data_IF_009890971463
#
_entry.id   IF_009890971463
#
_cell.length_a   1.000
_cell.length_b   1.000
_cell.length_c   1.000
_cell.angle_alpha   90.00
_cell.angle_beta   90.00
_cell.angle_gamma   90.00
#
_symmetry.space_group_name_H-M   'P 1'
#
loop_
_entity.id
_entity.type
_entity.pdbx_description
1 polymer ?
#
# COMPACT_ATOMS: atom_id res chain seq x y z
N UNK A 1 35.30 1.22 20.53
CA UNK A 1 35.18 1.44 18.96
C UNK A 1 35.28 0.51 18.29
N UNK A 2 33.86 -0.77 18.43
CA UNK A 2 33.79 -1.47 17.36
C UNK A 2 33.75 -1.16 15.76
N UNK A 3 34.88 -1.40 14.80
CA UNK A 3 34.73 -1.00 13.51
C UNK A 3 33.75 -2.16 13.14
N UNK A 4 33.02 -1.63 12.47
CA UNK A 4 31.89 -3.21 12.18
C UNK A 4 32.82 -3.13 10.59
N UNK A 5 33.36 -2.02 9.56
CA UNK A 5 33.67 -2.48 8.38
C UNK A 5 35.00 -2.50 8.46
N UNK A 6 35.70 -3.08 7.66
CA UNK A 6 37.24 -3.44 7.65
C UNK A 6 37.96 -2.64 6.18
N UNK A 7 38.38 -2.13 6.29
CA UNK A 7 39.11 -1.38 5.05
C UNK A 7 39.44 -2.38 3.81
N UNK A 8 39.02 -3.71 4.07
CA UNK A 8 39.13 -4.45 3.32
C UNK A 8 37.64 -4.52 2.13
N UNK A 9 36.76 -4.81 2.97
CA UNK A 9 35.38 -4.42 2.91
C UNK A 9 34.76 -3.28 2.35
N UNK A 10 35.43 -2.18 2.66
CA UNK A 10 35.33 -0.77 2.24
C UNK A 10 35.86 -0.68 0.70
N UNK A 11 36.91 -1.16 0.51
CA UNK A 11 37.89 -0.86 -1.06
C UNK A 11 36.86 -1.94 -1.91
N UNK A 12 36.20 -3.11 -1.41
CA UNK A 12 35.39 -3.95 -2.38
C UNK A 12 34.12 -3.26 -2.78
N UNK A 13 33.16 -2.67 -1.81
CA UNK A 13 32.28 -2.09 -2.14
C UNK A 13 32.77 -0.91 -3.07
N UNK A 14 33.58 0.58 -2.77
CA UNK A 14 34.28 1.31 -3.31
C UNK A 14 34.49 0.35 -4.94
N UNK A 15 35.33 -1.25 -5.07
CA UNK A 15 34.76 -1.56 -6.47
C UNK A 15 33.61 -1.95 -7.16
N UNK A 16 32.57 -1.97 -6.60
CA UNK A 16 31.37 -2.52 -7.17
C UNK A 16 30.64 -1.31 -7.25
N UNK A 17 30.90 0.13 -6.25
CA UNK A 17 30.34 1.05 -7.02
C UNK A 17 31.14 1.58 -8.02
N UNK A 18 31.92 1.68 -7.95
CA UNK A 18 32.78 1.89 -9.63
C UNK A 18 33.14 1.01 -10.62
N UNK A 19 32.16 0.13 -10.78
CA UNK A 19 31.73 -1.42 -11.67
C UNK A 19 30.61 -0.47 -12.44
N UNK A 20 29.91 -0.51 -11.20
CA UNK A 20 28.28 0.29 -12.14
C UNK A 20 28.26 1.39 -12.05
N UNK A 21 28.95 2.49 -11.73
CA UNK A 21 29.49 4.00 -12.33
C UNK A 21 29.86 3.68 -13.96
N UNK A 22 30.98 3.02 -14.32
CA UNK A 22 31.49 2.49 -14.91
C UNK A 22 30.17 2.01 -16.46
N UNK A 23 29.57 1.05 -16.06
CA UNK A 23 28.33 1.07 -16.81
C UNK A 23 27.58 1.87 -17.34
N UNK A 24 27.26 2.82 -15.98
CA UNK A 24 26.57 3.54 -16.45
C UNK A 24 27.41 4.61 -17.26
N UNK A 25 28.31 4.70 -17.39
CA UNK A 25 29.01 6.35 -18.36
C UNK A 25 29.39 5.48 -19.66
N UNK A 26 28.94 4.05 -20.15
CA UNK A 26 29.19 3.50 -21.31
C UNK A 26 27.42 4.15 -22.04
N UNK A 27 26.81 4.14 -21.07
CA UNK A 27 25.33 3.88 -21.59
C UNK A 27 24.86 5.53 -21.44
N UNK A 28 25.61 6.27 -21.62
CA UNK A 28 25.02 8.03 -20.74
C UNK A 28 25.05 8.64 -22.66
N UNK A 29 25.24 7.62 -23.64
CA UNK A 29 24.83 8.63 -25.08
C UNK A 29 23.27 8.42 -25.14
N UNK A 30 22.40 7.72 -24.02
CA UNK A 30 20.91 7.77 -24.05
C UNK A 30 20.90 9.43 -23.59
N UNK A 31 19.30 10.06 -24.32
CA UNK A 31 19.07 11.58 -23.77
C UNK A 31 18.02 10.96 -22.45
N UNK A 32 18.03 11.24 -21.58
CA UNK A 32 17.07 11.60 -20.40
C UNK A 32 16.38 13.09 -20.66
N UNK A 33 15.30 13.24 -21.48
CA UNK A 33 14.45 14.76 -21.10
C UNK A 33 13.93 14.98 -19.79
N UNK A 34 15.35 15.90 -19.07
CA UNK A 34 15.31 16.13 -17.98
C UNK A 34 15.35 17.67 -18.47
N UNK A 35 13.83 18.21 -17.84
CA UNK A 35 13.03 19.60 -18.38
C UNK A 35 13.54 20.43 -16.53
N UNK A 36 13.73 21.90 -16.84
CA UNK A 36 13.81 22.75 -15.61
C UNK A 36 12.44 22.82 -14.76
N UNK A 37 12.74 23.55 -14.15
CA UNK A 37 11.83 23.31 -12.79
C UNK A 37 10.72 24.39 -13.50
N UNK A 38 9.27 24.18 -13.78
CA UNK A 38 8.28 25.45 -13.29
C UNK A 38 8.89 26.39 -12.53
N UNK A 39 8.13 27.82 -12.89
CA UNK A 39 7.78 28.84 -11.53
C UNK A 39 6.80 28.33 -10.84
N UNK A 40 7.38 28.71 -9.26
CA UNK A 40 6.29 28.48 -8.46
C UNK A 40 4.51 28.95 -8.56
N UNK A 41 3.34 27.92 -8.66
CA UNK A 41 2.10 28.59 -8.71
C UNK A 41 1.22 28.06 -7.17
N UNK A 42 0.89 29.50 -6.78
CA UNK A 42 -0.14 28.90 -5.68
C UNK A 42 -0.76 28.10 -5.70
N UNK A 43 -1.31 27.26 -4.45
CA UNK A 43 -2.25 26.24 -4.84
C UNK A 43 -2.65 25.45 -3.08
N UNK A 44 -3.23 25.07 -3.02
CA UNK A 44 -4.12 24.71 -1.78
C UNK A 44 -3.91 23.23 -1.84
N UNK A 45 -3.33 22.35 -0.51
CA UNK A 45 -3.00 20.99 -0.38
C UNK A 45 -3.32 20.53 0.85
N UNK A 46 -3.88 19.63 0.72
CA UNK A 46 -3.71 18.56 2.18
C UNK A 46 -2.76 17.58 1.79
N UNK A 47 -1.60 16.91 2.73
CA UNK A 47 -0.83 15.94 2.79
C UNK A 47 -1.05 15.03 4.11
N UNK A 48 -1.35 13.71 3.47
CA UNK A 48 -1.79 12.77 4.90
C UNK A 48 -0.86 11.39 3.98
N UNK A 49 -0.40 11.02 5.75
CA UNK A 49 0.43 10.04 5.81
C UNK A 49 -0.13 9.31 7.03
N UNK A 50 0.59 7.49 7.09
CA UNK A 50 -0.21 6.42 7.90
C UNK A 50 0.89 6.53 8.77
N UNK A 51 0.57 5.60 10.11
CA UNK A 51 1.51 5.17 10.96
C UNK A 51 0.70 4.13 11.96
N UNK A 52 1.78 2.69 12.60
CA UNK A 52 0.96 2.27 13.35
C UNK A 52 1.80 2.13 14.35
N UNK A 53 1.54 1.14 15.25
CA UNK A 53 1.87 0.68 16.42
C UNK A 53 1.37 -0.92 16.72
N UNK A 54 2.61 -2.01 17.24
CA UNK A 54 2.15 -2.86 17.57
C UNK A 54 3.11 -3.50 18.79
N UNK A 55 2.24 -4.49 19.34
CA UNK A 55 2.67 -5.10 20.28
C UNK A 55 2.11 -6.74 20.45
N UNK A 56 3.22 -7.70 20.10
CA UNK A 56 2.79 -9.06 20.26
C UNK A 56 2.94 -9.49 21.89
N UNK A 57 1.64 -9.84 22.46
CA UNK A 57 1.37 -10.61 23.07
C UNK A 57 1.44 -12.62 23.30
N UNK A 58 1.62 -12.85 24.27
CA UNK A 58 1.20 -14.43 24.00
C UNK A 58 0.17 -14.93 23.37
N UNK A 59 0.37 -15.33 22.09
CA UNK A 59 -0.59 -15.59 20.89
C UNK A 59 -1.77 -14.41 20.27
N UNK A 60 -1.49 -13.55 20.81
CA UNK A 60 -2.27 -12.20 20.12
C UNK A 60 -1.23 -11.20 19.93
N UNK A 61 -1.78 -10.46 18.63
CA UNK A 61 -1.44 -8.79 18.76
C UNK A 61 -2.27 -7.88 18.77
N UNK A 62 -2.09 -6.90 19.44
CA UNK A 62 -2.86 -5.60 19.65
C UNK A 62 -2.07 -5.22 18.76
N UNK A 63 -2.31 -3.70 17.78
CA UNK A 63 -2.11 -2.55 16.95
C UNK A 63 -2.99 -1.71 17.18
N UNK A 64 -2.44 -0.77 16.90
CA UNK A 64 -2.91 0.88 16.47
C UNK A 64 -2.50 0.74 15.24
N UNK A 65 -3.33 1.75 14.40
CA UNK A 65 -2.73 2.06 12.94
C UNK A 65 -4.02 3.52 12.56
N UNK A 66 -3.04 4.65 12.30
CA UNK A 66 -3.44 6.30 12.35
C UNK A 66 -3.03 6.66 11.43
N UNK A 67 -4.23 7.58 10.18
CA UNK A 67 -3.95 8.21 9.39
C UNK A 67 -4.26 9.44 10.00
N UNK A 68 -3.47 10.48 9.04
CA UNK A 68 -3.07 12.00 9.58
C UNK A 68 -3.23 13.48 8.60
N UNK A 69 -3.64 14.16 8.49
CA UNK A 69 -4.04 14.85 7.29
C UNK A 69 -2.92 16.02 7.62
N UNK A 70 -2.40 17.06 7.40
CA UNK A 70 -2.17 18.33 7.03
C UNK A 70 -2.17 19.02 6.21
N UNK A 71 -2.99 20.62 6.04
CA UNK A 71 -2.87 21.30 5.17
C UNK A 71 -3.75 22.81 5.46
N UNK A 72 -3.18 23.80 4.67
CA UNK A 72 -4.02 24.94 5.20
C UNK A 72 -4.34 25.52 6.60
N UNK A 73 -3.17 24.86 7.28
CA UNK A 73 -3.18 25.56 9.16
C UNK A 73 -4.12 24.41 9.86
N UNK A 74 -4.82 23.41 9.01
CA UNK A 74 -5.62 22.76 9.35
C UNK A 74 -5.12 21.23 9.96
N UNK A 75 -5.68 20.26 10.63
CA UNK A 75 -5.32 18.62 10.77
C UNK A 75 -6.58 18.16 10.61
N UNK A 76 -6.77 16.93 10.38
CA UNK A 76 -7.68 15.76 11.15
C UNK A 76 -6.64 14.32 11.02
N UNK A 77 -7.42 13.57 11.92
CA UNK A 77 -7.12 11.94 12.31
C UNK A 77 -7.84 11.28 12.14
N UNK A 78 -7.52 10.02 11.83
CA UNK A 78 -8.38 8.42 11.86
C UNK A 78 -7.34 7.93 12.66
N UNK A 79 -7.85 7.35 13.81
CA UNK A 79 -7.50 6.16 14.74
C UNK A 79 -8.22 5.17 14.90
N UNK A 80 -7.74 3.75 14.65
CA UNK A 80 -8.59 2.65 14.71
C UNK A 80 -7.66 1.56 15.89
N UNK A 81 -7.57 0.47 16.78
CA UNK A 81 -6.89 0.29 17.85
C UNK A 81 -7.64 -1.40 17.45
N UNK A 82 -7.06 -2.44 17.55
CA UNK A 82 -7.70 -3.76 17.54
C UNK A 82 -6.37 -4.90 17.74
N UNK A 83 -7.07 -5.79 18.45
CA UNK A 83 -6.21 -6.92 18.30
C UNK A 83 -6.54 -7.83 17.87
N UNK A 84 -6.09 -9.12 17.16
CA UNK A 84 -6.19 -10.26 16.90
C UNK A 84 -5.05 -11.46 17.70
N UNK A 85 -5.09 -12.79 16.63
CA UNK A 85 -4.45 -13.79 16.97
C UNK A 85 -3.36 -13.47 16.00
N UNK A 86 -2.12 -13.54 16.65
CA UNK A 86 -1.10 -13.50 15.78
C UNK A 86 -0.79 -14.77 14.88
N UNK A 87 -0.64 -14.37 13.69
CA UNK A 87 -0.25 -14.65 12.58
C UNK A 87 1.07 -14.27 12.04
N UNK A 88 2.24 -15.64 11.58
CA UNK A 88 3.59 -14.18 11.21
C UNK A 88 3.21 -14.19 9.70
N UNK A 89 3.48 -12.67 9.21
CA UNK A 89 3.35 -12.53 8.00
C UNK A 89 1.83 -11.57 7.47
N UNK A 90 0.53 -12.48 7.93
CA UNK A 90 -0.48 -11.91 7.78
C UNK A 90 -0.90 -11.14 8.75
N UNK A 91 -0.53 -10.87 9.68
CA UNK A 91 -1.23 -10.19 10.90
C UNK A 91 -0.46 -8.38 10.03
N UNK A 92 0.98 -8.38 10.01
CA UNK A 92 1.14 -7.17 9.62
C UNK A 92 0.74 -6.80 8.41
N UNK A 93 0.40 -7.48 7.23
CA UNK A 93 -0.29 -7.32 5.92
C UNK A 93 -1.95 -6.64 6.56
N UNK A 94 -2.45 -7.19 7.35
CA UNK A 94 -3.97 -6.80 7.96
C UNK A 94 -4.01 -5.32 8.31
N UNK A 95 -2.57 -5.38 9.37
CA UNK A 95 -2.53 -4.11 9.89
C UNK A 95 -1.96 -2.79 8.65
N UNK A 96 -1.35 -3.30 7.75
CA UNK A 96 -0.94 -2.66 6.78
C UNK A 96 -1.88 -2.27 6.03
N UNK A 97 -3.10 -3.27 5.66
CA UNK A 97 -4.09 -2.62 4.89
C UNK A 97 -5.24 -1.81 5.50
N UNK A 98 -5.25 -1.88 6.68
CA UNK A 98 -6.04 -0.77 7.72
C UNK A 98 -5.54 0.11 7.96
N UNK A 99 -4.39 0.31 7.83
CA UNK A 99 -3.56 1.67 7.46
C UNK A 99 -3.78 2.48 6.19
N UNK A 100 -3.52 1.84 5.38
CA UNK A 100 -3.77 2.24 3.83
C UNK A 100 -5.05 2.88 4.00
N UNK A 101 -6.31 1.94 4.33
CA UNK A 101 -7.92 2.28 3.92
C UNK A 101 -7.51 3.58 5.37
N UNK A 102 -7.32 3.94 5.98
CA UNK A 102 -7.59 5.50 6.74
C UNK A 102 -6.74 5.93 5.99
N UNK A 103 -6.12 5.97 5.49
CA UNK A 103 -4.99 7.28 4.74
C UNK A 103 -5.80 7.49 3.67
N UNK A 104 -6.33 6.52 2.76
CA UNK A 104 -7.17 6.53 1.43
C UNK A 104 -8.06 7.54 2.00
N UNK A 105 -9.33 6.74 3.33
CA UNK A 105 -10.51 7.47 3.61
C UNK A 105 -10.06 9.04 4.21
N UNK A 106 -9.15 9.20 4.64
CA UNK A 106 -9.05 10.52 5.38
C UNK A 106 -8.47 11.67 3.89
N UNK A 107 -7.64 11.14 3.03
CA UNK A 107 -7.23 12.01 1.45
C UNK A 107 -8.56 12.02 1.12
N UNK A 108 -9.35 11.37 1.01
CA UNK A 108 -10.69 11.69 0.16
C UNK A 108 -11.64 12.39 0.81
N UNK A 109 -11.50 12.49 2.23
CA UNK A 109 -13.04 13.24 3.09
C UNK A 109 -11.96 14.48 3.29
N UNK A 110 -10.88 14.84 3.46
CA UNK A 110 -10.20 16.25 4.18
C UNK A 110 -10.18 17.61 2.58
N UNK A 111 -10.63 18.53 3.21
CA UNK A 111 -10.84 19.64 1.95
C UNK A 111 -11.31 19.68 1.13
N UNK A 112 -11.56 20.28 0.07
CA UNK A 112 -12.85 20.10 -0.99
C UNK A 112 -12.09 20.14 -2.27
N UNK A 113 -12.65 20.27 -3.56
CA UNK A 113 -12.61 20.05 -4.44
C UNK A 113 -11.23 20.89 -5.12
N UNK A 114 -10.49 21.98 -4.60
CA UNK A 114 -9.50 22.89 -5.04
C UNK A 114 -8.43 22.54 -4.22
N UNK A 115 -8.76 21.40 -3.54
CA UNK A 115 -7.19 21.05 -2.96
C UNK A 115 -6.55 19.64 -3.52
N UNK A 116 -5.62 19.77 -3.37
CA UNK A 116 -4.96 18.52 -3.90
C UNK A 116 -4.14 17.77 -2.78
N UNK A 117 -4.66 16.24 -3.11
CA UNK A 117 -4.08 15.85 -2.23
C UNK A 117 -2.44 15.02 -2.76
N UNK A 118 -1.24 14.85 -1.35
CA UNK A 118 -0.35 14.69 -1.42
C UNK A 118 -0.61 13.22 -0.12
N UNK A 119 0.03 12.51 -1.23
CA UNK A 119 0.43 10.72 -0.43
C UNK A 119 1.67 10.17 -0.54
N UNK A 120 2.27 10.04 0.83
CA UNK A 120 3.61 9.60 0.84
C UNK A 120 3.03 7.73 0.57
N UNK A 121 4.65 7.68 -0.70
CA UNK A 121 4.71 6.08 -1.53
C UNK A 121 4.32 6.03 -2.79
N UNK A 122 3.40 5.35 -2.93
CA UNK A 122 3.58 5.34 -4.98
C UNK A 122 1.95 4.73 -5.15
N UNK A 123 1.27 5.38 -6.32
CA UNK A 123 -0.21 4.88 -6.56
C UNK A 123 0.11 3.50 -6.91
N UNK A 124 1.12 3.18 -7.42
CA UNK A 124 1.14 1.68 -8.29
C UNK A 124 0.86 0.87 -7.18
N UNK A 125 1.53 0.90 -5.95
CA UNK A 125 1.51 0.28 -4.87
C UNK A 125 0.15 0.08 -4.30
N UNK A 126 -0.75 1.28 -3.74
CA UNK A 126 -2.14 1.20 -3.48
C UNK A 126 -2.66 0.23 -4.76
N UNK A 127 -2.40 0.75 -5.64
CA UNK A 127 -3.26 -0.15 -7.09
C UNK A 127 -3.40 -1.66 -7.13
N UNK A 128 -2.20 -1.78 -6.24
CA UNK A 128 -1.65 -3.68 -6.61
C UNK A 128 -2.01 -4.21 -5.42
N UNK A 129 -2.16 -3.94 -4.05
CA UNK A 129 -2.79 -4.10 -2.79
C UNK A 129 -3.16 -5.19 -2.60
N UNK A 130 -2.92 -6.33 -2.67
CA UNK A 130 -3.97 -7.33 -2.60
C UNK A 130 -4.64 -7.94 -1.79
N UNK A 131 -5.96 -8.40 -1.48
CA UNK A 131 -6.41 -8.77 -0.16
C UNK A 131 -5.87 -9.93 0.60
N UNK A 132 -5.65 -9.77 1.97
CA UNK A 132 -5.18 -10.28 2.59
C UNK A 132 -6.05 -11.57 3.24
N UNK A 133 -5.01 -13.29 3.13
CA UNK A 133 -5.74 -13.60 3.39
C UNK A 133 -5.40 -14.65 4.90
N UNK A 134 -6.23 -15.23 5.68
CA UNK A 134 -5.58 -16.48 6.83
C UNK A 134 -4.85 -17.55 5.54
N UNK A 135 -4.33 -18.16 5.98
CA UNK A 135 -3.35 -19.50 5.48
C UNK A 135 -4.17 -19.98 4.27
N UNK A 136 -5.27 -20.65 5.08
CA UNK A 136 -6.23 -21.62 3.81
C UNK A 136 -7.53 -20.60 3.46
N UNK A 137 -7.67 -19.50 3.08
CA UNK A 137 -8.81 -18.91 2.40
C UNK A 137 -8.72 -18.11 1.66
N UNK A 138 -8.89 -17.69 0.25
CA UNK A 138 -8.90 -17.29 -0.34
C UNK A 138 -9.80 -16.34 -0.84
N UNK A 139 -10.37 -15.11 0.36
CA UNK A 139 -11.63 -14.41 -0.04
C UNK A 139 -12.60 -14.91 -0.92
N UNK A 140 -12.29 -13.70 -1.97
CA UNK A 140 -13.49 -13.74 -3.10
C UNK A 140 -13.79 -14.90 -3.85
N UNK A 141 -12.60 -15.52 -4.25
CA UNK A 141 -12.69 -16.94 -4.74
C UNK A 141 -13.55 -17.73 -3.95
N UNK A 142 -12.76 -18.26 -2.63
CA UNK A 142 -13.62 -18.48 -1.85
C UNK A 142 -15.07 -18.72 -1.68
N UNK A 143 -15.54 -17.18 -1.50
CA UNK A 143 -17.22 -16.99 -1.32
C UNK A 143 -17.48 -17.24 -2.91
N UNK A 144 -16.96 -16.99 -3.93
CA UNK A 144 -17.31 -17.47 -5.62
C UNK A 144 -17.68 -18.81 -5.31
N UNK A 145 -17.12 -19.72 -4.55
CA UNK A 145 -17.05 -21.03 -4.87
C UNK A 145 -17.89 -21.79 -3.70
N UNK A 146 -18.27 -21.07 -2.96
CA UNK A 146 -19.16 -21.73 -1.57
C UNK A 146 -20.51 -21.10 -1.79
N UNK A 147 -20.48 -19.88 -2.28
CA UNK A 147 -22.16 -19.10 -2.25
C UNK A 147 -22.90 -19.24 -3.42
N UNK A 148 -24.10 -19.50 -3.21
CA UNK A 148 -25.54 -19.83 -3.99
C UNK A 148 -24.94 -18.50 -5.72
N UNK A 149 -25.32 -18.70 -6.59
CA UNK A 149 -25.33 -18.08 -7.97
C UNK A 149 -26.06 -16.81 -7.19
N UNK A 150 -25.82 -15.55 -7.15
CA UNK A 150 -26.18 -13.79 -7.04
C UNK A 150 -26.12 -13.80 -5.90
N UNK A 151 -25.77 -14.25 -4.83
CA UNK A 151 -25.33 -14.10 -3.14
C UNK A 151 -24.21 -13.40 -2.91
N UNK A 152 -22.96 -13.64 -3.60
CA UNK A 152 -21.89 -12.61 -3.89
C UNK A 152 -22.17 -11.11 -4.27
N UNK A 153 -22.63 -11.23 -5.22
CA UNK A 153 -23.48 -9.93 -5.88
C UNK A 153 -24.23 -9.16 -4.89
N UNK A 154 -25.16 -9.61 -4.18
CA UNK A 154 -25.54 -9.44 -3.24
C UNK A 154 -24.93 -8.96 -1.78
N UNK A 155 -24.00 -9.47 -1.86
CA UNK A 155 -23.45 -9.71 -0.26
C UNK A 155 -22.41 -8.13 -0.86
N UNK A 156 -21.86 -7.65 -1.83
CA UNK A 156 -20.59 -6.82 -1.85
C UNK A 156 -21.63 -5.71 -2.75
N UNK A 157 -22.96 -5.84 -3.01
CA UNK A 157 -23.85 -4.38 -3.19
C UNK A 157 -24.18 -3.77 -1.67
N UNK A 158 -24.77 -4.79 -0.80
CA UNK A 158 -25.35 -3.99 0.29
C UNK A 158 -24.11 -3.96 1.46
N UNK A 159 -22.68 -4.05 0.93
CA UNK A 159 -21.70 -3.61 1.45
C UNK A 159 -21.14 -1.95 1.15
N UNK A 160 -21.14 -2.05 0.34
CA UNK A 160 -20.49 -0.89 -0.69
C UNK A 160 -21.80 0.45 -0.55
N UNK A 161 -22.90 0.13 -0.71
CA UNK A 161 -24.42 0.64 -0.19
C UNK A 161 -24.21 1.20 1.23
N UNK A 162 -23.49 0.72 2.14
CA UNK A 162 -23.35 1.01 3.32
C UNK A 162 -22.12 1.73 4.05
N UNK A 163 -21.06 1.20 2.44
CA UNK A 163 -19.76 2.05 2.77
C UNK A 163 -20.12 3.60 2.43
N UNK A 164 -20.87 3.75 1.50
CA UNK A 164 -21.52 5.31 1.27
C UNK A 164 -22.02 5.89 2.47
N UNK A 165 -22.95 5.47 3.11
CA UNK A 165 -23.58 5.70 4.61
C UNK A 165 -22.20 5.93 5.35
N UNK A 166 -21.31 5.60 5.56
CA UNK A 166 -20.37 5.39 6.37
C UNK A 166 -19.75 6.91 6.17
N UNK A 167 -19.20 7.17 4.86
CA UNK A 167 -18.71 7.94 4.33
C UNK A 167 -19.28 8.96 4.88
N UNK A 168 -20.65 9.36 4.85
CA UNK A 168 -21.50 10.47 4.44
C UNK A 168 -21.13 10.73 6.42
N UNK A 169 -21.44 9.66 7.09
CA UNK A 169 -21.10 9.97 9.14
C UNK A 169 -19.62 10.86 8.80
N UNK A 170 -18.79 9.95 8.77
CA UNK A 170 -17.49 10.28 8.82
C UNK A 170 -16.83 11.41 8.49
N UNK A 171 -17.52 11.76 7.42
CA UNK A 171 -17.17 13.32 6.79
C UNK A 171 -17.97 14.51 7.61
N UNK A 172 -19.83 14.31 8.42
CA UNK A 172 -20.11 15.32 9.37
C UNK A 172 -19.06 14.82 10.85
N UNK A 173 -18.93 14.23 10.73
CA UNK A 173 -18.10 13.82 12.28
C UNK A 173 -16.49 14.14 12.44
N UNK A 174 -16.03 14.06 10.87
CA UNK A 174 -14.61 14.95 10.95
C UNK A 174 -14.69 16.57 11.25
N UNK A 175 -15.29 16.89 10.23
CA UNK A 175 -16.18 18.41 10.48
C UNK A 175 -16.34 19.35 11.65
N UNK A 176 -16.80 18.21 12.88
CA UNK A 176 -17.41 18.74 14.24
C UNK A 176 -15.69 17.96 14.74
N UNK A 177 -15.25 17.23 14.89
CA UNK A 177 -14.34 16.87 16.02
C UNK A 177 -13.32 16.64 15.50
N UNK A 178 -12.71 16.64 14.21
CA UNK A 178 -11.28 16.68 13.99
C UNK A 178 -10.97 15.26 13.93
N UNK A 179 -10.48 14.80 14.88
CA UNK A 179 -10.18 13.24 15.11
C UNK A 179 -10.91 12.10 15.62
N UNK A 180 -11.25 10.78 15.16
CA UNK A 180 -12.11 9.90 15.42
C UNK A 180 -10.92 8.78 15.86
N UNK A 181 -11.66 8.11 16.65
CA UNK A 181 -10.98 7.45 17.33
C UNK A 181 -11.72 5.90 17.57
N UNK A 182 -13.19 6.19 16.93
CA UNK A 182 -14.09 4.48 16.72
C UNK A 182 -14.56 4.97 15.45
N UNK A 183 -15.38 3.74 15.16
CA UNK A 183 -16.52 4.22 13.95
C UNK A 183 -15.65 4.70 12.46
N UNK A 184 -14.65 3.51 12.43
CA UNK A 184 -13.70 4.27 11.00
C UNK A 184 -12.99 3.09 10.50
N UNK A 185 -13.49 1.72 10.61
CA UNK A 185 -13.73 0.79 10.05
C UNK A 185 -14.63 -0.01 9.70
N UNK A 186 -15.01 -0.25 8.56
CA UNK A 186 -16.94 -0.51 8.64
C UNK A 186 -16.84 -2.20 8.72
N UNK A 187 -16.00 -2.45 8.06
CA UNK A 187 -15.86 -4.07 7.85
C UNK A 187 -15.82 -4.57 9.70
N UNK A 188 -15.03 -3.95 9.99
CA UNK A 188 -14.84 -4.65 11.49
C UNK A 188 -15.69 -4.88 12.85
N UNK A 189 -17.17 -3.37 12.11
CA UNK A 189 -18.30 -3.52 13.48
C UNK A 189 -19.36 -3.68 12.83
N UNK A 190 -19.16 -4.29 11.13
CA UNK A 190 -20.75 -5.18 10.98
C UNK A 190 -20.61 -6.35 10.80
N UNK A 191 -19.23 -7.26 10.48
CA UNK A 191 -18.84 -8.61 10.34
C UNK A 191 -20.34 -9.45 10.57
N UNK A 192 -20.70 -9.28 11.90
CA UNK A 192 -21.47 -10.25 12.62
C UNK A 192 -23.24 -9.97 12.28
N UNK A 193 -23.15 -9.07 11.40
CA UNK A 193 -24.25 -8.61 10.92
C UNK A 193 -24.44 -9.01 9.02
N UNK A 194 -23.46 -10.04 8.78
CA UNK A 194 -23.42 -10.94 7.44
C UNK A 194 -23.16 -11.89 7.93
N UNK A 195 -23.62 -12.55 8.84
CA UNK A 195 -23.85 -14.03 9.61
C UNK A 195 -24.15 -15.30 8.99
N UNK A 196 -25.62 -14.34 8.14
CA UNK A 196 -26.35 -15.50 7.27
C UNK A 196 -25.33 -16.18 6.14
N UNK A 197 -24.46 -15.37 5.42
CA UNK A 197 -23.16 -15.45 4.30
C UNK A 197 -22.23 -16.32 5.21
N UNK A 198 -21.75 -16.63 6.13
CA UNK A 198 -21.23 -16.97 6.60
C UNK A 198 -21.26 -18.57 7.29
N UNK A 199 -22.55 -18.36 7.66
CA UNK A 199 -23.04 -19.90 8.22
C UNK A 199 -23.68 -20.71 7.08
N UNK A 200 -24.20 -19.58 5.64
CA UNK A 200 -24.39 -20.68 4.31
C UNK A 200 -23.24 -21.09 3.84
N UNK A 201 -21.74 -20.71 4.10
CA UNK A 201 -20.37 -21.25 3.80
C UNK A 201 -19.99 -22.23 4.70
N UNK A 202 -20.31 -22.46 6.11
CA UNK A 202 -20.21 -23.68 6.82
C UNK A 202 -20.42 -24.93 6.33
N UNK A 203 -19.53 -26.10 6.32
CA UNK A 203 -19.57 -27.18 6.15
C UNK A 203 -19.35 -26.77 4.54
N UNK A 204 -19.49 -26.10 3.51
CA UNK A 204 -19.18 -26.53 2.23
C UNK A 204 -17.62 -26.77 1.99
N UNK A 205 -17.29 -27.83 1.12
CA UNK A 205 -16.15 -28.27 0.71
C UNK A 205 -15.66 -27.50 -0.48
N UNK A 206 -14.19 -26.48 -0.22
CA UNK A 206 -13.39 -25.83 -1.23
C UNK A 206 -12.39 -26.55 -2.02
N UNK A 207 -11.98 -26.05 -3.06
CA UNK A 207 -10.57 -26.94 -3.02
C UNK A 207 -9.27 -26.33 -3.12
N UNK A 208 -8.14 -26.42 -2.49
CA UNK A 208 -7.01 -26.09 -2.02
C UNK A 208 -5.68 -26.60 -3.33
N UNK A 209 -5.75 -25.44 -3.79
CA UNK A 209 -4.61 -25.19 -5.10
C UNK A 209 -3.23 -24.70 -4.87
N UNK A 210 -3.09 -24.55 -3.36
CA UNK A 210 -1.96 -23.76 -2.78
C UNK A 210 -0.61 -24.87 -2.72
N UNK A 211 -0.81 -25.76 -2.76
CA UNK A 211 0.63 -27.01 -2.54
C UNK A 211 0.62 -27.49 -3.77
N UNK A 212 -0.47 -27.60 -5.08
CA UNK A 212 -0.39 -27.70 -6.18
C UNK A 212 0.32 -26.44 -7.08
N UNK A 213 -0.43 -25.40 -6.90
CA UNK A 213 0.14 -23.90 -7.39
C UNK A 213 1.70 -23.70 -6.61
N UNK A 214 2.23 -24.29 -5.65
CA UNK A 214 3.18 -23.69 -5.01
C UNK A 214 4.27 -24.97 -6.15
N UNK A 215 3.70 -26.28 -6.23
CA UNK A 215 4.65 -27.55 -6.91
C UNK A 215 5.36 -26.52 -8.55
N UNK A 216 4.07 -26.09 -8.78
CA UNK A 216 4.23 -25.58 -10.38
C UNK A 216 5.15 -24.53 -10.10
N UNK A 217 5.00 -23.96 -9.21
CA UNK A 217 5.60 -22.50 -9.40
C UNK A 217 6.84 -22.24 -9.00
N UNK A 218 7.47 -23.56 -8.26
CA UNK A 218 8.88 -24.02 -8.22
C UNK A 218 9.15 -24.80 -9.14
N UNK A 219 8.38 -25.88 -9.79
CA UNK A 219 8.81 -26.30 -10.78
C UNK A 219 9.23 -25.24 -12.18
N UNK A 220 8.44 -24.28 -12.40
CA UNK A 220 8.91 -23.08 -13.38
C UNK A 220 10.04 -22.39 -13.13
N UNK A 221 10.65 -22.20 -11.79
CA UNK A 221 10.99 -21.66 -11.47
C UNK A 221 13.10 -22.06 -11.51
N UNK A 222 12.67 -23.72 -11.65
CA UNK A 222 13.68 -24.23 -11.68
C UNK A 222 14.40 -24.87 -13.21
N UNK A 223 13.66 -24.26 -14.37
CA UNK A 223 13.54 -24.30 -15.62
C UNK A 223 13.84 -25.94 -15.74
N UNK A 224 12.60 -26.26 -15.42
CA UNK A 224 12.48 -27.86 -15.75
C UNK A 224 11.58 -28.45 -17.24
N UNK A 225 11.66 -29.10 -18.08
CA UNK A 225 11.62 -29.58 -18.93
C UNK A 225 9.90 -29.54 -19.17
N UNK A 226 9.53 -28.69 -20.52
CA UNK A 226 7.90 -28.92 -20.84
C UNK A 226 7.36 -29.75 -20.46
N UNK A 227 7.71 -31.03 -20.33
CA UNK A 227 7.14 -32.51 -20.20
C UNK A 227 7.08 -32.66 -19.40
N UNK A 228 7.61 -32.37 -18.22
CA UNK A 228 7.65 -32.72 -17.33
C UNK A 228 6.75 -31.53 -15.94
N UNK A 229 6.38 -30.43 -16.58
CA UNK A 229 5.52 -28.85 -16.33
C UNK A 229 4.65 -29.98 -16.50
N UNK A 230 4.44 -30.18 -17.89
CA UNK A 230 2.67 -30.79 -18.35
C UNK A 230 1.95 -32.27 -17.21
N UNK A 231 3.66 -32.64 -16.92
CA UNK A 231 2.85 -34.29 -15.75
C UNK A 231 2.75 -33.51 -14.91
N UNK A 232 3.21 -32.51 -14.33
CA UNK A 232 2.93 -31.39 -12.91
C UNK A 232 1.79 -31.19 -12.87
N UNK A 233 1.12 -30.66 -14.01
CA UNK A 233 -0.35 -30.26 -14.14
C UNK A 233 -1.35 -31.62 -14.57
N UNK A 234 -1.07 -32.46 -15.04
CA UNK A 234 -1.42 -33.63 -14.82
C UNK A 234 -1.90 -34.15 -13.47
N UNK A 235 -0.99 -34.29 -12.54
CA UNK A 235 -0.81 -34.94 -11.27
C UNK A 235 -1.34 -33.25 -10.30
N UNK A 236 -2.06 -32.55 -10.90
CA UNK A 236 -2.04 -31.40 -10.23
C UNK A 236 -3.98 -31.88 -9.64
N UNK A 237 -4.61 -32.08 -10.45
CA UNK A 237 -5.99 -33.20 -10.04
C UNK A 237 -6.05 -34.23 -8.58
N UNK A 238 -4.38 -35.02 -8.64
CA UNK A 238 -4.67 -35.86 -7.74
C UNK A 238 -3.84 -34.87 -6.37
N UNK A 239 -3.94 -33.75 -6.45
CA UNK A 239 -3.31 -33.13 -5.20
C UNK A 239 -4.30 -32.23 -4.76
N UNK A 240 -5.25 -31.90 -5.57
CA UNK A 240 -6.10 -31.18 -4.77
C UNK A 240 -6.60 -31.79 -3.72
N UNK A 241 -6.29 -30.88 -2.60
CA UNK A 241 -7.13 -31.00 -1.23
C UNK A 241 -9.31 -30.48 -1.08
N UNK A 242 -9.65 -31.40 -0.75
CA UNK A 242 -10.95 -30.71 -0.68
C UNK A 242 -10.90 -30.55 0.99
N UNK A 243 -11.24 -29.53 1.26
CA UNK A 243 -10.81 -28.37 2.62
C UNK A 243 -12.09 -28.43 2.80
N UNK A 244 -13.12 -28.57 4.10
CA UNK A 244 -14.17 -28.48 4.43
C UNK A 244 -14.08 -26.78 5.44
N UNK A 245 -14.60 -26.38 4.97
CA UNK A 245 -14.86 -24.97 5.52
C UNK A 245 -15.36 -24.62 7.51
N UNK A 246 -14.78 -24.69 8.23
CA UNK A 246 -15.07 -24.00 9.56
C UNK A 246 -15.72 -22.66 9.64
N UNK A 247 -16.89 -22.33 10.61
CA UNK A 247 -17.50 -21.42 10.74
C UNK A 247 -16.43 -20.26 11.11
N UNK A 248 -15.33 -20.43 11.76
CA UNK A 248 -14.33 -19.84 11.91
C UNK A 248 -13.89 -19.15 10.50
N UNK A 249 -13.84 -19.90 10.11
CA UNK A 249 -13.01 -20.22 8.28
C UNK A 249 -13.63 -19.44 7.20
N UNK A 250 -15.35 -19.60 7.85
CA UNK A 250 -16.50 -18.84 6.84
C UNK A 250 -16.86 -17.48 7.19
N UNK A 251 -16.53 -17.11 8.63
CA UNK A 251 -16.09 -15.87 8.70
C UNK A 251 -15.17 -15.35 8.58
N UNK A 252 -13.86 -15.75 8.99
CA UNK A 252 -13.13 -14.95 8.17
C UNK A 252 -12.61 -14.50 6.67
N UNK A 253 -13.34 -15.43 6.04
CA UNK A 253 -13.77 -15.39 4.28
C UNK A 253 -14.16 -13.94 4.22
N UNK A 254 -15.68 -14.00 5.08
CA UNK A 254 -16.14 -12.68 4.66
C UNK A 254 -15.20 -11.52 5.16
N UNK A 255 -15.30 -11.74 6.38
CA UNK A 255 -14.15 -10.51 6.64
C UNK A 255 -12.89 -9.75 5.49
N UNK A 256 -12.49 -10.79 5.54
CA UNK A 256 -11.56 -10.16 4.41
C UNK A 256 -11.51 -9.65 2.97
N UNK A 257 -13.30 -10.25 2.42
CA UNK A 257 -13.68 -9.64 1.28
C UNK A 257 -14.19 -8.67 1.68
N UNK A 258 -15.21 -7.97 2.98
CA UNK A 258 -15.33 -6.58 3.38
C UNK A 258 -14.13 -5.90 3.59
N UNK A 259 -13.12 -5.77 4.16
CA UNK A 259 -11.78 -5.32 4.38
C UNK A 259 -11.61 -5.04 2.90
N UNK A 260 -11.67 -6.00 2.18
CA UNK A 260 -10.85 -5.65 0.95
C UNK A 260 -11.94 -4.45 -0.17
N UNK A 261 -12.83 -5.06 -0.07
CA UNK A 261 -13.97 -4.54 -0.47
C UNK A 261 -13.71 -2.60 0.04
N UNK A 262 -13.53 -2.26 1.50
CA UNK A 262 -13.46 -1.17 2.12
C UNK A 262 -12.41 -0.33 1.28
N UNK A 263 -11.14 -1.13 1.39
CA UNK A 263 -10.15 -0.60 1.22
C UNK A 263 -10.06 0.08 -0.31
N UNK A 264 -10.87 -0.98 -1.35
CA UNK A 264 -11.00 -0.48 -2.96
C UNK A 264 -12.12 0.50 -2.95
N UNK A 265 -12.60 0.43 -1.96
CA UNK A 265 -14.05 1.67 -2.17
C UNK A 265 -13.31 3.21 -1.77
N UNK A 266 -12.29 3.25 -0.32
CA UNK A 266 -11.42 4.29 0.16
C UNK A 266 -10.53 4.76 -1.14
N UNK A 267 -9.39 3.83 -2.25
CA UNK A 267 -8.92 4.35 -2.82
C UNK A 267 -9.96 4.93 -3.89
N UNK A 268 -11.15 4.22 -4.31
CA UNK A 268 -12.27 5.10 -5.60
C UNK A 268 -12.31 6.25 -5.26
N UNK A 269 -12.90 6.77 -3.97
CA UNK A 269 -13.44 7.62 -3.90
C UNK A 269 -11.84 9.11 -3.18
N UNK A 270 -10.88 8.18 -2.90
CA UNK A 270 -9.46 8.97 -2.83
C UNK A 270 -9.13 9.66 -4.78
N UNK A 271 -9.44 8.68 -5.51
CA UNK A 271 -8.45 8.39 -7.17
C UNK A 271 -9.79 10.01 -7.50
N UNK A 272 -10.98 10.24 -7.09
CA UNK A 272 -12.03 11.14 -7.34
C UNK A 272 -10.61 12.82 -7.30
N UNK A 273 -10.19 12.69 -6.66
CA UNK A 273 -9.45 14.28 -6.23
C UNK A 273 -8.11 14.24 -6.83
N UNK A 274 -7.57 15.93 -7.03
CA UNK A 274 -6.64 15.88 -8.03
C UNK A 274 -5.38 15.23 -6.81
N UNK A 275 -4.71 14.42 -6.98
CA UNK A 275 -4.13 13.11 -5.97
C UNK A 275 -2.52 13.24 -6.87
N UNK A 276 -1.52 13.05 -6.00
CA UNK A 276 0.00 13.08 -6.14
C UNK A 276 0.28 12.20 -5.28
N UNK A 277 0.88 11.40 -5.58
CA UNK A 277 1.88 10.51 -4.49
C UNK A 277 3.28 10.84 -4.42
N UNK A 278 3.73 10.87 -3.69
CA UNK A 278 5.72 10.91 -3.23
C UNK A 278 6.45 10.37 -2.86
N UNK A 279 7.58 9.33 -3.58
CA UNK A 279 8.24 8.31 -2.87
C UNK A 279 9.42 8.59 -2.89
N UNK A 280 10.01 8.46 -1.87
CA UNK A 280 11.26 9.03 -1.25
C UNK A 280 12.36 7.72 -1.52
N UNK A 281 11.90 6.62 -1.63
CA UNK A 281 12.21 4.96 -1.98
C UNK A 281 11.83 4.62 -2.81
N UNK A 282 12.57 4.14 -4.03
CA UNK A 282 12.00 3.23 -5.08
C UNK A 282 12.87 2.56 -6.27
N UNK A 283 12.37 1.16 -6.64
CA UNK A 283 13.63 0.78 -7.24
C UNK A 283 13.18 0.39 -8.44
N UNK A 284 13.19 1.74 -9.81
CA UNK A 284 12.70 1.60 -10.90
C UNK A 284 14.07 1.44 -12.13
N UNK A 285 13.31 0.83 -13.15
CA UNK A 285 14.64 0.49 -14.64
C UNK A 285 13.46 0.99 -15.96
N UNK A 286 12.72 2.05 -15.21
CA UNK A 286 11.66 2.40 -16.60
C UNK A 286 12.74 2.95 -17.74
N UNK A 287 13.54 3.96 -17.05
CA UNK A 287 14.36 4.72 -18.67
C UNK A 287 15.43 3.65 -18.53
N UNK A 288 16.23 2.82 -17.56
CA UNK A 288 17.48 1.96 -17.99
C UNK A 288 17.01 1.10 -18.92
N UNK A 289 16.04 0.25 -18.20
CA UNK A 289 15.38 -0.81 -19.02
C UNK A 289 14.98 -0.56 -20.58
N UNK A 290 14.83 0.83 -21.07
CA UNK A 290 14.52 1.15 -22.56
C UNK A 290 15.78 1.65 -22.89
N UNK A 291 17.10 1.57 -22.54
CA UNK A 291 18.14 1.72 -23.04
C UNK A 291 19.20 0.22 -23.05
N UNK A 292 18.77 -1.02 -22.12
CA UNK A 292 19.44 -2.49 -22.25
C UNK A 292 20.70 -2.21 -21.07
N UNK A 293 20.51 -1.22 -20.03
CA UNK A 293 21.03 -1.41 -18.86
C UNK A 293 20.81 -2.04 -17.30
N UNK A 294 21.37 -2.40 -17.25
CA UNK A 294 21.25 -2.55 -16.23
C UNK A 294 21.27 -1.81 -14.69
N UNK A 295 20.98 -1.12 -14.72
CA UNK A 295 20.99 0.69 -12.88
C UNK A 295 19.81 0.47 -12.99
N UNK A 296 19.99 1.08 -12.04
CA UNK A 296 18.01 2.14 -11.28
C UNK A 296 18.51 3.42 -11.47
N UNK A 297 16.98 3.46 -12.59
CA UNK A 297 16.77 5.10 -12.95
C UNK A 297 17.56 6.14 -12.30
N UNK A 298 18.00 6.33 -11.04
CA UNK A 298 18.33 7.12 -9.91
C UNK A 298 19.45 7.73 -10.26
N UNK A 299 20.38 6.30 -9.85
CA UNK A 299 22.08 7.01 -10.50
C UNK A 299 22.38 7.08 -11.90
N UNK A 300 21.45 6.06 -12.14
CA UNK A 300 21.98 6.35 -13.91
C UNK A 300 21.64 8.31 -14.38
N UNK A 301 20.74 8.70 -13.78
CA UNK A 301 19.97 10.28 -14.05
C UNK A 301 21.17 11.01 -13.32
N UNK A 302 21.57 10.49 -12.12
CA UNK A 302 22.55 11.41 -11.48
C UNK A 302 23.77 11.82 -12.08
N UNK A 303 24.79 10.59 -12.83
CA UNK A 303 25.38 10.57 -13.48
C UNK A 303 25.07 11.23 -14.78
N UNK A 304 24.26 10.71 -15.34
CA UNK A 304 23.81 11.78 -16.59
C UNK A 304 23.79 13.23 -16.42
N UNK A 305 23.32 13.43 -15.32
CA UNK A 305 23.25 15.30 -14.87
C UNK A 305 24.82 15.76 -14.86
N UNK A 306 25.40 15.19 -14.04
CA UNK A 306 26.80 15.38 -13.90
C UNK A 306 27.77 15.46 -15.05
N UNK A 307 27.71 13.87 -15.59
CA UNK A 307 28.35 14.37 -17.03
C UNK A 307 27.96 15.00 -17.91
N UNK A 308 26.84 15.70 -18.29
CA UNK A 308 26.21 16.67 -18.93
C UNK A 308 26.11 18.12 -18.60
N UNK A 309 26.14 18.40 -17.18
CA UNK A 309 26.19 20.06 -16.80
C UNK A 309 26.83 19.75 -15.63
N UNK A 310 27.94 19.07 -15.52
CA UNK A 310 28.81 19.12 -14.32
C UNK A 310 28.12 19.42 -12.97
N UNK A 311 27.21 19.10 -12.94
CA UNK A 311 26.37 18.68 -11.45
C UNK A 311 24.92 18.11 -11.31
N UNK A 312 24.40 18.11 -10.44
CA UNK A 312 23.16 17.56 -10.33
C UNK A 312 21.44 18.77 -10.14
N UNK A 313 21.47 18.78 -11.45
CA UNK A 313 20.36 20.01 -10.95
C UNK A 313 19.11 19.77 -10.65
N UNK A 314 18.33 20.55 -10.09
CA UNK A 314 16.96 20.55 -10.14
C UNK A 314 16.04 20.20 -11.61
N UNK A 315 15.35 19.62 -11.69
CA UNK A 315 14.83 19.24 -12.78
C UNK A 315 13.63 18.00 -12.63
N UNK A 316 12.70 17.98 -14.04
CA UNK A 316 12.19 16.99 -13.92
C UNK A 316 11.35 16.12 -15.05
N UNK A 317 11.49 15.07 -15.25
CA UNK A 317 11.22 13.77 -16.11
C UNK A 317 10.06 13.24 -16.49
N UNK A 318 8.97 13.36 -16.94
CA UNK A 318 8.44 12.35 -17.47
C UNK A 318 8.62 11.13 -17.70
N UNK A 319 8.01 10.10 -17.19
CA UNK A 319 8.31 8.88 -17.58
C UNK A 319 7.88 7.46 -17.72
N UNK A 320 6.29 7.88 -17.77
CA UNK A 320 4.88 7.64 -18.06
C UNK A 320 4.08 8.73 -18.58
N UNK A 321 3.32 8.49 -19.48
CA UNK A 321 1.96 9.33 -19.60
C UNK A 321 1.05 8.06 -20.25
N UNK A 322 -0.28 7.89 -19.97
CA UNK A 322 -1.13 7.06 -20.43
C UNK A 322 -1.88 7.54 -21.20
N UNK A 323 -1.86 8.94 -21.62
CA UNK A 323 -2.80 10.02 -22.66
C UNK A 323 -1.72 10.07 -23.72
N UNK A 324 -0.62 10.13 -23.29
CA UNK A 324 0.57 10.44 -24.48
C UNK A 324 1.40 8.96 -25.16
N UNK A 325 1.24 7.97 -24.01
CA UNK A 325 1.44 6.64 -24.36
C UNK A 325 0.98 5.89 -25.78
N UNK A 326 2.23 5.74 -26.59
CA UNK A 326 1.38 4.76 -28.02
C UNK A 326 0.92 3.14 -27.03
N UNK A 327 1.74 2.65 -26.89
CA UNK A 327 0.90 1.30 -25.89
C UNK A 327 0.99 1.98 -24.28
N UNK A 328 -0.18 1.26 -23.37
CA UNK A 328 -0.79 1.18 -22.23
C UNK A 328 -0.40 0.08 -21.73
N UNK A 329 0.73 0.96 -20.62
CA UNK A 329 1.15 -0.46 -19.83
C UNK A 329 0.24 -0.53 -18.65
N UNK A 330 -0.10 -1.88 -18.72
CA UNK A 330 -0.95 -2.49 -17.83
C UNK A 330 -0.16 -2.79 -16.66
N UNK A 331 -0.55 -2.60 -15.27
CA UNK A 331 -0.34 -2.75 -13.86
C UNK A 331 -0.16 -4.48 -13.78
N UNK A 332 0.62 -5.19 -13.64
CA UNK A 332 0.77 -6.74 -13.44
C UNK A 332 -0.46 -6.79 -12.34
N UNK A 333 -1.26 -6.41 -11.96
CA UNK A 333 -2.79 -7.03 -11.36
C UNK A 333 -3.95 -6.73 -11.68
N UNK A 334 -4.80 -7.75 -11.24
CA UNK A 334 -6.24 -8.38 -12.17
C UNK A 334 -7.09 -8.01 -10.68
N UNK A 335 -8.04 -6.82 -11.31
CA UNK A 335 -9.39 -6.74 -9.99
C UNK A 335 -10.11 -8.12 -10.55
N UNK A 336 -10.65 -8.70 -9.42
CA UNK A 336 -11.55 -9.83 -9.55
C UNK A 336 -13.00 -9.18 -10.70
N UNK A 337 -13.51 -9.77 -11.34
CA UNK A 337 -14.50 -9.60 -12.18
C UNK A 337 -15.76 -9.13 -11.91
N UNK A 338 -15.89 -9.70 -10.78
CA UNK A 338 -17.07 -9.34 -9.50
C UNK A 338 -17.25 -7.87 -9.47
N UNK A 339 -15.95 -7.53 -9.20
CA UNK A 339 -15.84 -5.99 -8.21
C UNK A 339 -15.33 -4.82 -9.50
N UNK A 340 -15.28 -5.15 -10.57
CA UNK A 340 -15.07 -3.77 -11.60
C UNK A 340 -15.69 -2.92 -11.59
N UNK A 341 -17.02 -3.40 -11.76
CA UNK A 341 -18.22 -2.92 -12.23
C UNK A 341 -18.50 -1.72 -10.93
N UNK A 342 -17.88 -2.07 -9.17
CA UNK A 342 -18.38 -1.10 -8.28
C UNK A 342 -16.87 -0.23 -7.95
N UNK A 343 -15.54 -0.36 -8.79
CA UNK A 343 -14.27 0.38 -8.61
C UNK A 343 -13.89 0.69 -10.58
N UNK A 344 -14.52 1.02 -10.87
CA UNK A 344 -14.46 1.91 -12.25
C UNK A 344 -12.63 2.72 -12.42
N UNK A 345 -12.67 3.03 -11.38
CA UNK A 345 -11.54 4.09 -11.68
C UNK A 345 -10.62 3.68 -11.06
N UNK A 346 -10.41 2.66 -10.35
CA UNK A 346 -9.57 1.64 -9.74
C UNK A 346 -8.86 0.63 -10.72
N UNK A 347 -10.08 0.18 -11.76
CA UNK A 347 -9.79 -0.90 -13.05
C UNK A 347 -9.38 -0.48 -13.75
N UNK A 348 -9.64 1.12 -14.23
CA UNK A 348 -9.32 2.07 -15.39
C UNK A 348 -7.61 1.87 -15.05
N UNK A 349 -7.35 2.34 -13.85
CA UNK A 349 -5.49 2.61 -13.85
C UNK A 349 -4.76 1.50 -13.56
N UNK A 350 -5.54 0.37 -13.52
CA UNK A 350 -4.77 -1.20 -13.67
C UNK A 350 -4.41 -1.42 -14.85
N UNK A 351 -5.63 -0.99 -15.99
CA UNK A 351 -5.54 -0.99 -17.52
C UNK A 351 -4.83 -0.13 -18.22
N UNK A 352 -4.58 1.14 -18.10
CA UNK A 352 -3.91 2.14 -18.51
C UNK A 352 -2.79 2.32 -17.20
N UNK A 353 -2.61 2.04 -16.84
CA UNK A 353 -1.51 2.28 -15.97
C UNK A 353 -1.20 4.03 -15.16
N UNK A 354 -0.09 4.25 -14.52
CA UNK A 354 -0.65 5.57 -13.90
C UNK A 354 0.56 6.20 -14.06
N UNK A 355 0.45 7.96 -14.61
CA UNK A 355 1.09 9.10 -14.91
C UNK A 355 2.39 8.99 -13.75
N UNK A 356 3.47 9.40 -14.29
CA UNK A 356 4.65 8.98 -13.28
C UNK A 356 5.54 9.82 -13.84
N UNK A 357 6.26 10.34 -13.26
CA UNK A 357 7.99 11.16 -12.97
C UNK A 357 8.25 11.39 -12.23
N UNK A 358 9.97 11.47 -12.59
CA UNK A 358 10.80 12.00 -11.25
C UNK A 358 11.36 13.11 -11.36
N UNK A 359 11.33 13.72 -9.62
CA UNK A 359 11.36 15.17 -9.89
C UNK A 359 12.89 15.38 -8.60
N UNK A 360 13.87 16.63 -8.90
CA UNK A 360 14.83 16.95 -8.26
C UNK A 360 14.19 18.42 -7.48
N UNK A 361 14.24 18.70 -6.89
CA UNK A 361 13.50 19.95 -6.16
C UNK A 361 14.64 20.80 -6.10
N UNK A 362 15.97 20.83 -5.70
CA UNK A 362 16.89 21.30 -5.18
C UNK A 362 18.48 20.67 -5.83
N UNK A 363 19.59 21.44 -6.32
CA UNK A 363 20.73 20.91 -6.64
C UNK A 363 21.72 20.11 -5.23
N UNK A 364 21.86 18.99 -5.75
CA UNK A 364 22.30 18.01 -5.04
C UNK A 364 21.37 17.01 -4.29
N UNK A 365 19.85 17.21 -4.13
CA UNK A 365 19.23 17.38 -3.50
C UNK A 365 18.46 15.65 -3.85
N UNK A 366 17.45 14.77 -3.22
CA UNK A 366 16.93 13.33 -3.62
C UNK A 366 16.71 13.47 -4.86
N UNK A 367 15.99 12.41 -5.83
CA UNK A 367 15.43 12.69 -6.86
C UNK A 367 14.15 11.83 -6.13
N UNK A 368 12.82 12.32 -6.39
CA UNK A 368 11.65 11.66 -5.67
C UNK A 368 10.89 11.09 -7.19
N UNK A 369 9.98 9.73 -6.73
CA UNK A 369 9.27 9.85 -8.15
C UNK A 369 8.32 9.92 -7.97
N UNK A 370 6.80 11.28 -8.51
CA UNK A 370 6.01 11.23 -8.58
C UNK A 370 4.77 10.40 -9.07
N UNK A 371 3.87 10.01 -8.53
CA UNK A 371 2.60 9.43 -9.61
C UNK A 371 1.24 10.23 -9.29
N UNK A 372 0.69 10.12 -10.15
CA UNK A 372 -0.81 11.50 -10.12
C UNK A 372 -1.75 10.24 -10.54
N UNK A 373 -3.48 10.56 -10.37
CA UNK A 373 -4.26 10.05 -11.19
C UNK A 373 -4.32 11.21 -12.47
N UNK A 374 -3.74 11.96 -12.78
CA UNK A 374 -3.58 13.05 -13.96
C UNK A 374 -2.57 13.29 -14.49
N UNK A 375 -2.77 13.51 -15.51
CA UNK A 375 -1.19 13.74 -16.38
C UNK A 375 0.09 15.01 -15.93
N UNK A 376 1.18 14.64 -15.70
CA UNK A 376 2.11 15.18 -14.36
C UNK A 376 2.61 16.10 -15.64
N UNK A 377 2.32 17.48 -15.28
CA UNK A 377 2.84 18.86 -16.44
C UNK A 377 3.42 20.00 -15.69
N UNK A 378 4.04 20.74 -16.12
CA UNK A 378 4.15 22.28 -15.58
C UNK A 378 3.65 22.58 -14.72
N UNK A 379 2.74 22.92 -15.25
CA UNK A 379 1.34 23.52 -14.02
C UNK A 379 1.30 22.31 -12.58
N UNK A 380 0.95 21.15 -12.46
CA UNK A 380 0.62 20.42 -11.68
C UNK A 380 1.82 20.12 -11.02
N UNK A 381 3.78 20.22 -11.55
CA UNK A 381 4.70 20.80 -10.66
C UNK A 381 4.82 21.77 -10.13
N UNK A 382 4.25 22.76 -10.58
CA UNK A 382 4.13 24.36 -10.28
C UNK A 382 3.70 24.57 -9.20
N UNK A 383 2.53 23.90 -8.95
CA UNK A 383 1.25 23.70 -7.76
C UNK A 383 2.20 22.90 -6.58
N UNK A 384 2.44 21.93 -7.08
CA UNK A 384 3.55 21.16 -6.15
C UNK A 384 4.44 21.80 -5.47
N UNK A 385 5.51 22.59 -6.18
CA UNK A 385 6.28 23.31 -6.07
C UNK A 385 6.27 24.84 -5.17
N UNK A 386 4.99 25.00 -5.14
CA UNK A 386 4.69 26.19 -4.06
C UNK A 386 4.78 25.87 -2.24
N UNK A 387 4.79 24.42 -2.30
CA UNK A 387 4.84 23.68 -1.12
C UNK A 387 6.26 23.51 -0.84
N UNK A 388 6.99 23.35 -1.68
CA UNK A 388 8.38 22.90 -1.29
C UNK A 388 9.40 23.91 -0.31
N UNK A 389 10.21 23.26 0.39
CA UNK A 389 10.48 24.03 1.22
C UNK A 389 12.43 23.33 1.66
N UNK A 390 13.36 23.22 1.60
CA UNK A 390 14.73 22.95 1.86
C UNK A 390 14.66 21.49 0.65
N UNK A 391 14.26 21.13 -0.18
CA UNK A 391 14.71 20.19 -1.18
C UNK A 391 13.21 19.33 -0.63
N UNK A 392 11.97 19.87 0.33
CA UNK A 392 11.54 18.53 0.19
C UNK A 392 9.79 19.23 0.54
N UNK A 393 8.97 18.34 0.03
CA UNK A 393 7.44 19.07 0.50
C UNK A 393 7.08 18.96 1.88
N UNK A 394 6.75 20.62 2.30
CA UNK A 394 6.53 20.83 4.24
C UNK A 394 5.16 20.07 4.53
N UNK A 395 4.26 20.10 3.38
CA UNK A 395 2.77 19.69 3.99
C UNK A 395 3.41 18.14 4.33
N UNK A 396 3.75 17.64 3.42
CA UNK A 396 3.94 15.72 3.55
C UNK A 396 5.28 15.48 4.89
N UNK A 397 5.57 16.28 4.84
CA UNK A 397 6.85 16.05 6.38
C UNK A 397 6.03 16.92 7.75
N UNK A 398 5.11 17.68 7.68
CA UNK A 398 4.17 18.10 8.50
C UNK A 398 3.18 16.73 8.78
N UNK A 399 2.61 16.08 7.83
CA UNK A 399 1.74 14.60 8.35
C UNK A 399 2.37 13.99 9.15
N UNK A 400 3.72 13.40 8.52
CA UNK A 400 4.59 12.31 8.81
C UNK A 400 4.57 12.33 10.43
N UNK A 401 5.08 13.82 10.28
CA UNK A 401 5.65 14.45 11.88
C UNK A 401 4.50 14.27 13.08
N UNK A 402 3.05 14.34 12.51
CA UNK A 402 1.71 14.93 13.01
C UNK A 402 1.32 12.98 13.58
N UNK A 403 1.48 12.32 12.06
CA UNK A 403 1.04 11.10 12.62
C UNK A 403 1.62 10.08 13.18
N UNK A 404 3.23 10.09 13.64
CA UNK A 404 3.98 9.40 14.49
C UNK A 404 3.98 8.92 15.50
N UNK A 405 3.64 7.58 15.84
CA UNK A 405 3.14 7.14 17.01
C UNK A 405 4.59 6.53 17.89
N UNK A 406 4.67 7.41 18.67
CA UNK A 406 5.98 7.48 19.52
C UNK A 406 5.83 5.83 20.33
N UNK A 407 6.67 4.74 20.48
CA UNK A 407 6.71 3.69 21.19
C UNK A 407 6.70 4.06 22.50
N UNK A 408 7.38 4.58 23.22
CA UNK A 408 6.72 4.81 24.27
C UNK A 408 5.54 5.39 24.74
N UNK A 409 5.06 6.05 24.14
CA UNK A 409 3.63 6.63 24.60
C UNK A 409 2.55 5.05 24.14
N UNK A 410 2.65 4.53 23.49
CA UNK A 410 2.24 3.51 22.91
C UNK A 410 2.44 2.47 24.03
N UNK A 411 3.71 2.26 24.47
CA UNK A 411 3.60 1.40 25.07
C UNK A 411 3.09 1.63 26.48
N UNK A 412 3.08 2.80 27.21
CA UNK A 412 2.32 3.50 28.38
C UNK A 412 1.02 2.91 27.86
N UNK A 413 0.28 3.38 27.17
CA UNK A 413 -1.11 3.07 26.60
C UNK A 413 -1.20 1.78 26.65
N UNK A 414 -0.69 0.92 26.23
CA UNK A 414 -0.91 -0.61 26.68
C UNK A 414 -0.62 -1.04 27.70
N UNK A 415 0.31 -0.85 28.51
CA UNK A 415 0.53 -1.44 29.75
C UNK A 415 -0.79 -0.88 30.26
N UNK A 416 -1.55 0.88 30.11
CA UNK A 416 -2.60 0.77 31.08
C UNK A 416 -3.98 -0.11 30.54
N UNK A 417 -4.19 -0.50 29.25
CA UNK A 417 -5.17 -1.09 28.74
C UNK A 417 -4.91 -2.74 29.39
N UNK A 418 -3.81 -3.28 28.99
CA UNK A 418 -3.45 -4.63 29.70
C UNK A 418 -3.71 -4.31 31.15
N UNK A 419 -3.63 -3.73 32.12
CA UNK A 419 -3.93 -3.50 33.49
C UNK A 419 -5.12 -3.19 33.80
N UNK A 420 -6.26 -2.58 32.85
CA UNK A 420 -7.75 -2.49 32.90
C UNK A 420 -7.94 -3.92 32.40
N UNK A 421 -8.19 -5.12 31.59
CA UNK A 421 -8.20 -6.19 31.17
C UNK A 421 -7.97 -7.07 32.73
N UNK A 422 -6.54 -7.06 32.84
CA UNK A 422 -6.11 -8.10 34.17
C UNK A 422 -7.37 -7.77 34.99
N UNK A 423 -7.87 -6.35 35.54
CA UNK A 423 -8.96 -6.34 36.55
C UNK A 423 -10.08 -6.49 36.11
N UNK A 424 -10.56 -6.86 34.76
CA UNK A 424 -12.26 -6.65 34.24
C UNK A 424 -12.45 -8.77 34.14
N UNK A 425 -11.22 -9.05 33.99
CA UNK A 425 -10.93 -10.79 33.72
C UNK A 425 -9.62 -11.18 34.14
N UNK A 426 -9.71 -11.88 35.38
CA UNK A 426 -8.28 -12.61 35.90
C UNK A 426 -8.27 -13.56 35.18
N UNK A 427 -8.92 -14.69 34.30
CA UNK A 427 -8.43 -15.30 33.10
C UNK A 427 -7.51 -14.78 31.31
N UNK A 428 -8.03 -13.96 31.35
CA UNK A 428 -7.52 -13.00 30.44
C UNK A 428 -5.92 -12.90 30.66
N UNK A 429 -5.41 -13.09 31.94
CA UNK A 429 -3.70 -12.97 32.12
C UNK A 429 -3.27 -14.32 31.42
N UNK A 430 -3.66 -14.84 30.94
CA UNK A 430 -3.04 -16.07 30.14
C UNK A 430 -2.37 -15.56 29.18
N UNK A 431 -3.59 -14.61 28.24
CA UNK A 431 -3.12 -14.20 27.02
C UNK A 431 -2.31 -12.46 26.85
N UNK A 432 -2.46 -12.50 28.27
CA UNK A 432 -1.68 -10.88 27.94
C UNK A 432 -0.50 -11.09 28.74
N UNK A 433 0.39 -11.94 28.56
CA UNK A 433 1.55 -12.08 29.02
C UNK A 433 2.94 -11.38 27.81
N UNK A 434 3.43 -10.79 28.00
CA UNK A 434 4.32 -10.04 26.84
C UNK A 434 5.19 -11.64 26.27
N UNK A 435 4.91 -12.01 25.01
CA UNK A 435 5.78 -12.51 24.14
C UNK A 435 7.34 -12.60 24.08
N UNK A 436 7.90 -13.45 24.63
CA UNK A 436 9.47 -13.35 24.81
C UNK A 436 9.99 -12.25 23.69
N UNK A 437 10.16 -11.35 23.51
CA UNK A 437 11.05 -10.61 22.93
C UNK A 437 12.67 -11.69 22.70
N UNK A 438 12.92 -12.02 21.68
CA UNK A 438 13.93 -12.62 21.65
C UNK A 438 15.15 -11.79 21.93
N UNK A 439 15.95 -11.64 23.05
CA UNK A 439 17.10 -10.72 23.23
C UNK A 439 16.20 -9.37 23.23
N UNK A 440 16.25 -8.70 24.00
CA UNK A 440 16.65 -7.36 24.36
C UNK A 440 17.56 -7.63 25.67
#
# INVERSE_FOLDING_TARGET
MYRLISKYQADKILQMLKEELKEAEGALEGKVDWKPLPEKKESKVYAVDGSQGKARLSGTIIYTVASFAFGNGKSARLVYTNAMTYNHGISDQIIRLQMETLENKLGALVGNEEHMILMDGTLTGSLTRPPVYPESVKGITTLLDTLEKGKPEELIRDFVERLDEHYLDLEKRLAEERELYSGVILADEVIDEYSEFYKAMEGRDIVNYDGALKRLRDALKAEIPRSEIMKIAEELDEYTELKTLTLEEARNTIHVVLGYLEYLYSLEKLLQRELIYIAKSFYNRKITSKLGINLLDVPFIDAYLVKTHGKELPGYCVIYDPERAEEKKKIAHRLPRILRKYFPTVQRFIEIGVPSAYIRTMEGGIIYLLQSNTSINDELIAKLLWHESNGYIRPLQRAHEGVKIEQKAFRAELEALMNYLKKKDKELRVFIKYGRSPLE
#
